data_IF_754672923235
#
_entry.id   IF_754672923235
#
_cell.length_a   1.000
_cell.length_b   1.000
_cell.length_c   1.000
_cell.angle_alpha   90.00
_cell.angle_beta   90.00
_cell.angle_gamma   90.00
#
_symmetry.space_group_name_H-M   'P 1'
#
loop_
_entity.id
_entity.type
_entity.pdbx_description
1 polymer ?
#
# COMPACT_ATOMS: atom_id res chain seq x y z
N UNK A 1 -8.79 27.10 -9.27
CA UNK A 1 -7.67 27.90 -8.00
C UNK A 1 -7.22 27.01 -7.47
N UNK A 2 -7.77 25.97 -6.40
CA UNK A 2 -7.31 24.85 -5.85
C UNK A 2 -6.42 23.98 -6.57
N UNK A 3 -6.66 23.69 -7.51
CA UNK A 3 -6.04 22.46 -8.39
C UNK A 3 -4.78 23.08 -9.39
N UNK A 4 -4.58 24.37 -9.13
CA UNK A 4 -3.20 24.90 -9.44
C UNK A 4 -2.28 25.09 -8.25
N UNK A 5 -2.38 25.28 -7.34
CA UNK A 5 -1.95 25.00 -5.77
C UNK A 5 -1.68 23.93 -5.82
N UNK A 6 -2.75 22.79 -5.76
CA UNK A 6 -1.88 21.36 -5.65
C UNK A 6 -0.63 20.47 -6.88
N UNK A 7 -1.10 21.25 -7.79
CA UNK A 7 -0.46 20.89 -8.97
C UNK A 7 1.48 21.53 -8.23
N UNK A 8 1.38 22.92 -8.46
CA UNK A 8 2.81 22.91 -8.05
C UNK A 8 3.84 22.93 -6.85
N UNK A 9 2.67 22.35 -5.33
CA UNK A 9 3.84 21.94 -4.80
C UNK A 9 3.67 20.22 -4.90
N UNK A 10 2.81 19.24 -6.22
CA UNK A 10 3.85 18.35 -6.09
C UNK A 10 4.59 18.60 -6.95
N UNK A 11 5.00 19.56 -7.85
CA UNK A 11 5.89 19.56 -8.90
C UNK A 11 7.11 20.07 -8.06
N UNK A 12 7.00 21.01 -7.23
CA UNK A 12 8.60 20.95 -5.97
C UNK A 12 8.87 19.86 -5.09
N UNK A 13 7.41 19.20 -4.79
CA UNK A 13 7.86 17.81 -4.20
C UNK A 13 8.62 16.88 -4.89
N UNK A 14 8.58 16.73 -6.17
CA UNK A 14 9.23 15.94 -7.10
C UNK A 14 10.16 16.74 -7.49
N UNK A 15 10.93 17.52 -7.63
CA UNK A 15 11.90 18.05 -8.22
C UNK A 15 12.88 18.40 -6.47
N UNK A 16 12.42 18.58 -5.53
CA UNK A 16 13.05 17.61 -4.08
C UNK A 16 13.30 16.65 -3.90
N UNK A 17 12.53 15.54 -4.37
CA UNK A 17 13.19 14.21 -4.40
C UNK A 17 13.84 13.52 -5.42
N UNK A 18 14.05 14.49 -6.57
CA UNK A 18 14.73 13.82 -7.86
C UNK A 18 16.17 14.90 -7.06
N UNK A 19 16.80 15.53 -6.82
CA UNK A 19 17.60 16.24 -6.13
C UNK A 19 18.25 15.36 -4.53
N UNK A 20 16.79 15.31 -3.90
CA UNK A 20 17.94 14.28 -3.06
C UNK A 20 18.14 12.82 -3.93
N UNK A 21 17.69 12.09 -4.24
CA UNK A 21 17.94 11.29 -4.64
C UNK A 21 19.41 10.85 -5.38
N UNK A 22 19.51 12.65 -6.36
CA UNK A 22 20.80 12.60 -7.22
C UNK A 22 22.16 13.24 -6.23
N UNK A 23 21.80 13.15 -5.08
CA UNK A 23 22.60 14.21 -4.34
C UNK A 23 23.09 13.00 -3.18
N UNK A 24 22.71 11.93 -2.85
CA UNK A 24 22.80 10.74 -2.20
C UNK A 24 23.53 9.59 -2.85
N UNK A 25 24.91 9.61 -2.91
CA UNK A 25 25.48 8.39 -3.46
C UNK A 25 24.88 6.76 -3.02
N UNK A 26 24.26 6.66 -1.90
CA UNK A 26 24.31 5.56 -0.93
C UNK A 26 23.01 5.83 -0.34
N UNK A 27 21.88 5.69 -0.61
CA UNK A 27 20.07 6.27 -0.68
C UNK A 27 19.90 5.03 -0.99
N UNK A 28 20.20 4.11 0.38
CA UNK A 28 19.00 2.79 0.88
C UNK A 28 17.74 3.23 1.43
N UNK A 29 17.41 4.07 1.31
CA UNK A 29 16.16 4.88 1.82
C UNK A 29 15.80 5.76 1.53
N UNK A 30 14.63 5.89 0.24
CA UNK A 30 13.74 6.53 -0.53
C UNK A 30 12.14 6.04 -0.24
N UNK A 31 11.69 7.33 0.52
CA UNK A 31 10.14 7.41 1.18
C UNK A 31 9.45 8.33 -0.54
N UNK A 32 8.17 7.52 -0.35
CA UNK A 32 7.04 8.28 -1.65
C UNK A 32 6.01 8.67 -1.44
N UNK A 33 5.72 8.80 -2.47
CA UNK A 33 4.59 9.99 -2.29
C UNK A 33 3.92 9.69 -3.99
N UNK A 34 3.08 9.16 -4.75
CA UNK A 34 1.90 9.41 -5.28
C UNK A 34 2.86 9.38 -7.08
N UNK A 35 3.35 8.31 -7.22
CA UNK A 35 4.06 8.07 -8.26
C UNK A 35 3.61 8.02 -9.44
N UNK A 36 3.74 9.46 -9.87
CA UNK A 36 3.06 9.88 -11.33
C UNK A 36 3.59 8.72 -12.57
N UNK A 37 3.38 8.13 -13.61
CA UNK A 37 4.21 7.06 -14.35
C UNK A 37 5.70 7.85 -14.64
N UNK A 38 5.81 9.13 -15.06
CA UNK A 38 6.93 9.89 -15.98
C UNK A 38 7.75 9.89 -14.58
N UNK A 39 7.65 9.66 -13.03
CA UNK A 39 8.44 9.79 -12.34
C UNK A 39 8.84 7.82 -11.92
N UNK A 40 8.29 6.89 -12.28
CA UNK A 40 8.61 5.31 -12.23
C UNK A 40 9.74 6.01 -13.07
N UNK A 41 9.16 5.98 -14.63
CA UNK A 41 10.34 5.86 -15.51
C UNK A 41 11.54 6.06 -15.19
N UNK A 42 11.89 7.78 -14.62
CA UNK A 42 12.76 8.24 -14.31
C UNK A 42 13.60 7.33 -12.87
N UNK A 43 12.93 6.85 -12.56
CA UNK A 43 13.83 5.81 -11.33
C UNK A 43 14.18 4.17 -12.07
N UNK A 44 13.54 4.20 -13.02
CA UNK A 44 13.90 3.07 -13.78
C UNK A 44 15.45 3.37 -14.46
N UNK A 45 14.94 4.26 -15.19
CA UNK A 45 16.24 5.05 -15.78
C UNK A 45 17.59 5.55 -15.03
N UNK A 46 17.50 5.45 -13.75
CA UNK A 46 18.28 5.64 -13.23
C UNK A 46 20.12 4.60 -13.42
N UNK A 47 21.00 5.04 -14.17
CA UNK A 47 22.46 4.24 -14.52
C UNK A 47 22.88 4.20 -12.74
N UNK A 48 22.51 3.56 -11.88
CA UNK A 48 22.53 3.04 -10.72
C UNK A 48 22.44 2.65 -9.91
N UNK A 49 22.67 1.77 -9.22
CA UNK A 49 21.78 0.31 -8.42
C UNK A 49 21.51 0.97 -7.24
N UNK A 50 19.80 0.77 -7.77
CA UNK A 50 19.24 1.26 -6.47
C UNK A 50 18.07 0.14 -5.81
N UNK A 51 17.93 0.80 -4.20
CA UNK A 51 17.44 -0.23 -3.54
C UNK A 51 16.02 0.67 -3.30
N UNK A 52 14.72 0.23 -3.50
CA UNK A 52 13.69 1.13 -3.01
C UNK A 52 13.22 -0.42 -1.79
N UNK A 53 13.09 1.03 -0.27
CA UNK A 53 12.54 0.17 0.72
C UNK A 53 11.31 -0.16 1.25
N UNK A 54 10.88 1.27 0.79
CA UNK A 54 9.53 1.87 0.85
C UNK A 54 8.56 1.89 -0.58
N UNK A 55 7.69 1.78 -0.28
CA UNK A 55 6.21 1.26 -1.23
C UNK A 55 4.80 2.35 -0.96
N UNK A 56 4.88 3.58 -1.03
CA UNK A 56 3.32 3.75 -0.78
C UNK A 56 2.61 4.22 -2.64
N UNK A 57 1.80 3.39 -2.82
CA UNK A 57 0.72 3.68 -4.12
C UNK A 57 -0.59 4.28 -3.81
N UNK A 58 -0.61 5.23 -4.37
CA UNK A 58 -2.22 5.81 -4.74
C UNK A 58 -2.58 5.70 -5.91
N UNK A 59 -3.55 6.27 -6.31
CA UNK A 59 -4.40 5.94 -7.60
C UNK A 59 -3.60 6.54 -8.73
N UNK A 60 -3.95 5.75 -10.10
CA UNK A 60 -3.12 5.97 -11.09
C UNK A 60 -1.91 5.97 -11.57
N UNK A 61 -1.42 4.26 -11.38
CA UNK A 61 -0.43 3.77 -11.60
C UNK A 61 -0.86 2.52 -12.28
N UNK A 62 0.34 2.83 -13.61
CA UNK A 62 0.44 1.51 -14.84
C UNK A 62 1.08 0.23 -14.34
N UNK A 63 -0.04 -1.04 -14.56
CA UNK A 63 0.92 -1.82 -14.11
C UNK A 63 2.06 -2.46 -14.53
N UNK A 64 2.15 -2.25 -15.80
CA UNK A 64 3.56 -2.84 -16.59
C UNK A 64 5.04 -1.80 -15.87
N UNK A 65 4.81 -0.33 -15.54
CA UNK A 65 5.85 0.09 -14.85
C UNK A 65 6.08 -0.41 -12.87
N UNK A 66 5.30 -0.78 -12.66
CA UNK A 66 5.17 -1.04 -11.37
C UNK A 66 5.64 -2.49 -11.33
N UNK A 67 5.80 -3.37 -12.30
CA UNK A 67 5.78 -4.53 -12.65
C UNK A 67 7.89 -4.59 -12.67
N UNK A 68 8.39 -3.46 -13.35
CA UNK A 68 9.25 -3.10 -13.76
C UNK A 68 10.00 -2.98 -12.46
N UNK A 69 9.53 -1.52 -11.94
CA UNK A 69 9.72 -1.06 -10.53
C UNK A 69 9.79 -2.52 -9.55
N UNK A 70 9.24 -3.27 -9.55
CA UNK A 70 8.68 -4.51 -8.55
C UNK A 70 10.28 -5.52 -8.86
N UNK A 71 10.39 -5.94 -9.99
CA UNK A 71 11.56 -6.58 -10.64
C UNK A 71 13.27 -5.96 -10.24
N UNK A 72 12.73 -4.54 -10.17
CA UNK A 72 14.68 -4.43 -9.48
C UNK A 72 14.65 -4.12 -7.99
N UNK A 73 13.63 -4.11 -7.23
CA UNK A 73 13.84 -3.24 -6.06
C UNK A 73 12.98 -4.25 -5.29
N UNK A 74 11.55 -5.00 -5.33
CA UNK A 74 10.74 -6.21 -5.24
C UNK A 74 11.67 -6.52 -3.39
N UNK A 75 12.43 -6.82 -3.62
CA UNK A 75 13.55 -7.70 -2.54
C UNK A 75 13.71 -6.92 -2.10
N UNK A 76 13.85 -5.45 -1.83
CA UNK A 76 14.29 -4.82 -1.03
C UNK A 76 13.21 -4.62 0.16
N UNK A 77 12.19 -4.29 -0.81
CA UNK A 77 10.68 -4.13 -0.07
C UNK A 77 10.54 -4.30 1.09
N UNK A 78 10.78 -3.16 2.69
CA UNK A 78 10.36 -3.49 3.67
C UNK A 78 8.98 -2.73 4.22
N UNK A 79 8.50 -1.62 3.39
CA UNK A 79 7.67 -1.07 4.27
C UNK A 79 6.93 -0.12 2.40
N UNK A 80 5.39 -1.09 2.87
CA UNK A 80 4.05 -1.21 1.76
C UNK A 80 3.37 -0.97 2.11
N UNK A 81 2.37 0.15 1.26
CA UNK A 81 1.34 0.82 1.57
C UNK A 81 0.30 1.11 0.38
N UNK A 82 -1.18 0.65 0.25
CA UNK A 82 -1.77 0.24 -0.52
C UNK A 82 -3.37 0.86 -0.63
N UNK A 83 -4.10 1.49 -1.87
CA UNK A 83 -5.06 1.63 -1.43
C UNK A 83 -6.04 0.33 -2.08
N UNK A 84 -6.61 -0.47 -1.18
CA UNK A 84 -7.59 -1.58 -2.09
C UNK A 84 -8.71 -1.40 -2.74
N UNK A 85 -8.94 -0.17 -3.21
CA UNK A 85 -10.00 0.15 -4.08
C UNK A 85 -9.20 -0.09 -5.61
N UNK A 86 -8.01 -0.59 -6.05
CA UNK A 86 -6.42 -0.86 -6.44
C UNK A 86 -6.37 -2.45 -7.06
N UNK A 87 -6.87 -2.71 -8.13
CA UNK A 87 -6.93 -3.77 -8.96
C UNK A 87 -6.49 -5.00 -8.22
N UNK A 88 -6.59 -6.02 -8.27
CA UNK A 88 -6.51 -7.41 -8.00
C UNK A 88 -4.96 -8.04 -8.63
N UNK A 89 -4.46 -7.44 -10.01
CA UNK A 89 -3.55 -7.82 -10.14
C UNK A 89 -2.12 -7.50 -9.96
N UNK A 90 -2.22 -6.19 -9.43
CA UNK A 90 -1.42 -5.02 -8.19
C UNK A 90 -0.89 -6.19 -7.04
N UNK A 91 -2.02 -6.69 -6.44
CA UNK A 91 -1.45 -7.37 -5.46
C UNK A 91 -0.90 -8.95 -5.56
N UNK A 92 -1.47 -9.45 -6.38
CA UNK A 92 -0.33 -10.54 -7.11
C UNK A 92 1.19 -10.03 -7.51
N UNK A 93 1.23 -9.05 -8.10
CA UNK A 93 2.57 -8.51 -8.62
C UNK A 93 3.61 -8.24 -7.04
N UNK A 94 3.04 -7.85 -6.37
CA UNK A 94 3.58 -7.09 -4.88
C UNK A 94 4.06 -8.51 -4.43
N UNK A 95 2.87 -9.45 -4.06
CA UNK A 95 3.37 -11.05 -3.48
C UNK A 95 4.41 -11.41 -4.21
N UNK A 96 4.13 -11.56 -5.91
CA UNK A 96 5.19 -12.18 -6.34
C UNK A 96 7.09 -11.76 -5.88
N UNK A 97 6.67 -10.34 -5.70
CA UNK A 97 8.09 -9.97 -5.95
C UNK A 97 8.68 -9.23 -4.91
N UNK A 98 7.71 -8.76 -3.66
CA UNK A 98 8.11 -8.32 -2.18
C UNK A 98 7.89 -9.96 -1.10
N UNK A 99 9.30 -10.19 -0.72
CA UNK A 99 9.37 -10.93 0.20
C UNK A 99 9.93 -10.56 1.51
N UNK A 100 10.07 -9.42 1.83
CA UNK A 100 10.64 -8.85 2.89
C UNK A 100 9.85 -7.69 3.80
N UNK A 101 8.62 -7.72 3.88
CA UNK A 101 7.44 -6.43 3.89
C UNK A 101 7.93 -6.51 5.11
N UNK A 102 7.75 -5.49 5.97
CA UNK A 102 7.91 -5.59 7.58
C UNK A 102 6.66 -4.53 7.86
N UNK A 103 6.67 -3.67 7.12
CA UNK A 103 5.77 -2.63 7.62
C UNK A 103 4.45 -2.78 6.62
N UNK A 104 3.00 -3.23 6.83
CA UNK A 104 2.32 -3.22 5.39
C UNK A 104 0.88 -2.34 5.78
N UNK A 105 0.42 -1.76 5.56
CA UNK A 105 -0.42 -0.74 5.51
C UNK A 105 -1.17 -0.75 3.95
N UNK A 106 -2.96 -1.05 4.30
CA UNK A 106 -3.93 -0.72 3.51
C UNK A 106 -4.91 0.44 3.68
N UNK A 107 -5.47 0.64 2.79
CA UNK A 107 -6.27 1.36 2.88
C UNK A 107 -7.55 1.41 2.23
N UNK A 108 -8.97 1.71 2.26
CA UNK A 108 -10.25 1.71 1.80
C UNK A 108 -10.45 -0.04 1.57
N UNK A 109 -11.68 -0.69 1.16
CA UNK A 109 -12.11 -2.17 1.10
C UNK A 109 -12.72 -2.90 -0.54
N UNK A 110 -12.42 -3.63 -0.99
CA UNK A 110 -13.03 -3.82 -1.70
C UNK A 110 -13.30 -5.52 -2.14
N UNK A 111 -14.42 -6.35 -1.94
CA UNK A 111 -14.36 -7.51 -1.79
C UNK A 111 -13.85 -8.54 -2.39
N UNK A 112 -13.46 -8.15 -3.46
CA UNK A 112 -13.00 -9.13 -4.74
C UNK A 112 -11.21 -8.84 -4.22
N UNK A 113 -10.73 -8.21 -3.49
CA UNK A 113 -8.91 -8.24 -3.26
C UNK A 113 -8.83 -8.63 -2.17
N UNK A 114 -9.68 -8.87 -1.09
CA UNK A 114 -9.59 -9.65 0.11
C UNK A 114 -8.91 -10.33 0.58
N UNK A 115 -9.31 -11.55 -0.74
CA UNK A 115 -8.06 -12.97 -0.63
C UNK A 115 -6.55 -12.59 -0.83
N UNK A 116 -6.88 -11.48 -1.80
CA UNK A 116 -5.29 -11.00 -2.13
C UNK A 116 -4.42 -10.69 -1.49
N UNK A 117 -5.31 -9.58 -0.11
CA UNK A 117 -5.06 -8.98 0.79
C UNK A 117 -4.12 -10.25 1.74
N UNK A 118 -4.58 -11.24 2.10
CA UNK A 118 -4.85 -12.13 3.01
C UNK A 118 -2.95 -12.94 2.52
N UNK A 119 -3.34 -13.08 1.12
CA UNK A 119 -1.90 -14.01 0.45
C UNK A 119 -0.77 -12.90 0.79
N UNK A 120 -0.84 -11.79 0.48
CA UNK A 120 0.22 -10.64 0.90
C UNK A 120 0.42 -10.95 2.22
N UNK A 121 -0.23 -10.90 3.14
CA UNK A 121 0.31 -10.80 4.72
C UNK A 121 0.54 -12.28 4.98
N UNK A 122 0.22 -13.51 4.76
CA UNK A 122 0.67 -15.19 4.41
C UNK A 122 2.07 -15.02 3.95
N UNK A 123 2.44 -14.65 3.00
CA UNK A 123 3.86 -14.86 2.20
C UNK A 123 4.92 -13.78 2.91
N UNK A 124 4.14 -12.92 3.83
CA UNK A 124 5.37 -11.97 4.13
C UNK A 124 5.00 -12.18 5.88
N UNK A 125 4.58 -13.50 6.39
CA UNK A 125 4.37 -13.49 8.00
C UNK A 125 5.72 -13.71 8.34
N UNK A 126 7.06 -13.90 7.54
CA UNK A 126 8.29 -14.51 8.92
C UNK A 126 8.64 -13.05 8.87
N UNK A 127 8.08 -12.14 8.01
CA UNK A 127 9.07 -10.38 8.18
C UNK A 127 8.08 -9.46 8.83
N UNK A 128 7.00 -9.42 8.53
CA UNK A 128 5.68 -9.34 8.86
C UNK A 128 5.86 -8.77 10.36
N UNK A 129 5.95 -7.24 10.62
CA UNK A 129 5.57 -6.56 12.13
C UNK A 129 5.23 -5.87 12.52
N UNK A 130 4.63 -5.38 11.47
CA UNK A 130 3.54 -4.07 11.57
C UNK A 130 2.54 -4.02 10.41
N UNK A 131 0.81 -4.38 10.91
CA UNK A 131 -0.15 -4.04 9.86
C UNK A 131 -1.25 -3.44 10.33
N UNK A 132 -1.49 -2.42 9.34
CA UNK A 132 -2.20 -1.30 9.61
C UNK A 132 -3.19 -1.49 8.60
N UNK A 133 -4.70 -1.92 9.00
CA UNK A 133 -5.69 -1.74 8.24
C UNK A 133 -6.63 -0.55 7.86
N UNK A 134 -7.22 0.19 7.17
CA UNK A 134 -8.29 0.91 7.04
C UNK A 134 -9.21 0.97 6.45
N UNK A 135 -10.85 0.44 6.71
CA UNK A 135 -11.72 -0.01 5.40
C UNK A 135 -12.76 1.41 5.60
N UNK A 136 -12.54 2.45 6.63
CA UNK A 136 -12.85 3.19 6.55
C UNK A 136 -12.84 4.48 4.80
N UNK A 137 -13.45 3.94 4.07
CA UNK A 137 -12.81 4.20 2.68
C UNK A 137 -13.51 5.86 2.41
N UNK A 138 -12.18 6.19 1.57
CA UNK A 138 -12.61 7.38 1.38
C UNK A 138 -13.01 7.63 -0.04
N UNK A 139 -13.49 6.98 -0.25
CA UNK A 139 -14.53 7.30 -1.86
C UNK A 139 -15.51 8.24 -1.23
N UNK A 140 -15.83 9.38 -1.43
CA UNK A 140 -16.32 10.66 -1.35
C UNK A 140 -17.97 10.66 -2.40
N UNK A 141 -18.51 9.35 -2.48
CA UNK A 141 -19.56 8.95 -3.00
C UNK A 141 -20.29 8.66 -1.68
N UNK A 142 -21.38 9.34 -1.23
CA UNK A 142 -22.29 8.98 -0.15
C UNK A 142 -23.51 8.12 -0.71
N UNK A 143 -22.84 7.38 -1.49
CA UNK A 143 -23.05 6.10 -2.07
C UNK A 143 -22.68 4.45 -1.61
N UNK A 144 -21.67 4.61 -0.90
CA UNK A 144 -21.06 3.73 -0.49
C UNK A 144 -22.20 3.21 0.85
N UNK A 145 -22.84 2.26 0.81
CA UNK A 145 -24.17 1.82 1.72
C UNK A 145 -23.08 1.51 3.18
N UNK A 146 -23.63 1.97 4.73
CA UNK A 146 -22.61 1.25 5.46
C UNK A 146 -22.52 0.20 5.60
N UNK A 147 -23.85 -0.49 4.58
CA UNK A 147 -23.85 -2.46 5.17
C UNK A 147 -22.38 -3.09 4.21
N UNK A 148 -22.05 -2.36 3.42
CA UNK A 148 -20.76 -2.56 2.44
C UNK A 148 -19.30 -2.20 3.42
N UNK A 149 -19.20 -1.45 3.83
CA UNK A 149 -18.33 -1.30 4.63
C UNK A 149 -18.53 -2.51 5.72
N UNK A 150 -19.43 -2.52 6.50
CA UNK A 150 -19.87 -3.95 7.38
C UNK A 150 -19.83 -5.15 7.26
N UNK A 151 -19.95 -5.47 5.60
CA UNK A 151 -19.47 -7.08 5.12
C UNK A 151 -17.98 -6.84 5.27
N UNK A 152 -17.36 -5.96 4.34
CA UNK A 152 -15.98 -5.67 4.83
C UNK A 152 -15.42 -6.37 5.82
N UNK A 153 -15.55 -5.45 6.79
CA UNK A 153 -15.19 -5.82 8.32
C UNK A 153 -15.73 -6.99 8.73
N UNK A 154 -16.63 -7.90 8.66
CA UNK A 154 -16.93 -9.08 8.86
C UNK A 154 -15.80 -10.04 8.01
N UNK A 155 -15.80 -9.87 6.83
CA UNK A 155 -14.87 -10.56 6.32
C UNK A 155 -13.13 -10.46 6.80
N UNK A 156 -12.96 -9.77 7.01
CA UNK A 156 -11.44 -9.02 7.50
C UNK A 156 -11.30 -9.39 9.06
N UNK A 157 -12.56 -9.90 9.81
CA UNK A 157 -12.28 -10.04 10.91
C UNK A 157 -11.96 -11.25 10.69
N UNK A 158 -13.06 -12.05 10.24
CA UNK A 158 -13.13 -13.52 10.16
C UNK A 158 -11.80 -14.56 9.55
N UNK A 159 -11.11 -13.68 9.23
CA UNK A 159 -9.94 -14.37 7.90
C UNK A 159 -8.74 -13.74 9.38
N UNK A 160 -8.15 -12.69 9.84
CA UNK A 160 -7.37 -12.05 10.09
C UNK A 160 -6.79 -12.94 11.63
N UNK A 161 -7.67 -13.86 12.21
CA UNK A 161 -6.96 -14.80 13.16
C UNK A 161 -6.02 -15.81 12.35
N UNK A 162 -6.13 -16.00 11.45
CA UNK A 162 -5.50 -17.32 11.00
C UNK A 162 -4.40 -16.98 9.99
N UNK A 163 -4.46 -15.28 9.62
CA UNK A 163 -3.59 -14.85 8.78
C UNK A 163 -2.81 -14.18 9.01
N UNK A 164 -2.66 -13.53 11.00
CA UNK A 164 -2.00 -13.12 11.47
C UNK A 164 -0.87 -14.01 11.90
N UNK A 165 0.49 -13.00 11.74
CA UNK A 165 1.85 -13.89 12.22
C UNK A 165 2.11 -13.60 13.81
N UNK A 166 2.89 -15.20 14.34
CA UNK A 166 2.83 -14.97 15.70
C UNK A 166 3.78 -13.79 16.65
N UNK A 167 4.47 -12.80 15.43
CA UNK A 167 5.67 -11.83 16.51
C UNK A 167 4.96 -10.84 15.89
N UNK A 168 3.78 -10.59 15.77
CA UNK A 168 3.53 -8.83 15.41
C UNK A 168 3.39 -7.92 16.27
N UNK A 169 4.03 -6.81 16.28
CA UNK A 169 4.77 -6.00 17.55
C UNK A 169 3.34 -5.64 17.37
N UNK A 170 2.96 -4.45 16.13
CA UNK A 170 1.94 -3.78 15.66
C UNK A 170 0.48 -4.34 15.10
N UNK A 171 -0.78 -3.62 15.82
CA UNK A 171 -1.64 -4.00 14.68
C UNK A 171 -2.84 -3.15 14.92
N UNK A 172 -3.14 -2.01 13.94
CA UNK A 172 -3.98 -1.00 13.89
C UNK A 172 -5.24 -2.02 13.03
N UNK A 173 -6.43 -1.61 13.12
CA UNK A 173 -7.82 -1.73 13.01
C UNK A 173 -8.72 -0.70 12.75
N UNK A 174 -8.91 0.04 11.60
CA UNK A 174 -10.33 1.37 11.77
C UNK A 174 -11.40 0.48 10.60
N UNK A 175 -12.62 -0.22 11.28
CA UNK A 175 -13.55 -0.97 11.27
C UNK A 175 -14.75 0.10 10.62
N UNK A 176 -15.73 -0.89 10.39
CA UNK A 176 -17.13 -0.31 10.57
C UNK A 176 -17.79 -1.48 10.84
N UNK A 177 -18.28 -1.70 12.22
CA UNK A 177 -18.91 -2.73 12.79
C UNK A 177 -20.67 -2.01 13.12
N UNK A 178 -21.19 -2.93 12.81
CA UNK A 178 -22.75 -2.65 13.43
C UNK A 178 -23.07 -3.01 14.62
N UNK A 179 -23.93 -1.79 15.44
CA UNK A 179 -24.04 -1.92 16.48
C UNK A 179 -24.74 -2.47 17.45
N UNK A 180 -25.06 -4.06 16.98
CA UNK A 180 -26.14 -4.86 17.60
C UNK A 180 -25.35 -6.02 17.79
N UNK A 181 -23.91 -5.87 16.95
CA UNK A 181 -22.54 -6.69 17.40
C UNK A 181 -21.84 -7.05 19.32
N UNK A 182 -22.16 -5.35 19.43
CA UNK A 182 -21.23 -5.09 20.97
C UNK A 182 -22.07 -5.85 22.29
N UNK A 183 -23.02 -6.51 21.75
CA UNK A 183 -23.68 -7.23 23.42
C UNK A 183 -23.10 -7.94 23.80
N UNK A 184 -21.93 -8.48 24.58
CA UNK A 184 -21.53 -9.48 24.89
C UNK A 184 -22.04 -10.22 25.48
N UNK A 185 -22.31 -11.20 25.13
CA UNK A 185 -23.40 -12.48 25.79
C UNK A 185 -22.41 -13.31 26.73
#
# INVERSE_FOLDING_TARGET
MVDIYLSKDIAQIKDRITQIINLQQNLEKILICSLNIGFIQQIINLNKPFKLKSLFITDGLQIESLQQLLQMSGGYIENFGFDLSLNQRLLELITKYCKNINFLYFDGFENQVTYQMFNLIENNKQNLNYLLINIYGKHNNFYNSPNYNIEGSSIILQNLGQALPSKLEYLSLTLVIKESILECS
#
